data_IF_069969984289
#
_entry.id   IF_069969984289
#
_cell.length_a   1.000
_cell.length_b   1.000
_cell.length_c   1.000
_cell.angle_alpha   90.00
_cell.angle_beta   90.00
_cell.angle_gamma   90.00
#
_symmetry.space_group_name_H-M   'P 1'
#
loop_
_entity.id
_entity.type
_entity.pdbx_description
1 polymer ?
#
# COMPACT_ATOMS: atom_id res chain seq x y z
N UNK A 1 5.75 -14.80 4.07
CA UNK A 1 6.81 -13.56 3.00
C UNK A 1 6.12 -12.12 3.07
N UNK A 2 6.80 -11.45 3.61
CA UNK A 2 5.77 -10.20 3.61
C UNK A 2 5.92 -9.57 2.00
N UNK A 3 4.85 -8.48 1.97
CA UNK A 3 5.00 -7.47 0.70
C UNK A 3 4.68 -5.99 0.92
N UNK A 4 5.34 -5.75 0.03
CA UNK A 4 4.85 -4.36 0.00
C UNK A 4 4.17 -3.66 -1.07
N UNK A 5 3.10 -3.19 -0.50
CA UNK A 5 1.59 -2.89 -1.59
C UNK A 5 1.43 -1.35 -1.67
N UNK A 6 0.48 -0.99 -2.59
CA UNK A 6 0.21 0.41 -2.40
C UNK A 6 -1.42 0.31 -2.81
N UNK A 7 -2.41 0.87 -2.29
CA UNK A 7 -3.86 1.23 -2.48
C UNK A 7 -4.21 2.03 -3.14
N UNK A 8 -5.51 2.36 -4.03
CA UNK A 8 -5.78 3.60 -4.30
C UNK A 8 -7.40 3.91 -3.70
N UNK A 9 -6.69 5.08 -2.83
CA UNK A 9 -7.92 5.37 -2.01
C UNK A 9 -9.09 5.99 -3.17
N UNK A 10 -10.28 6.35 -2.58
CA UNK A 10 -11.70 7.27 -3.36
C UNK A 10 -10.96 8.27 -3.49
N UNK A 11 -10.19 9.05 -3.01
CA UNK A 11 -10.33 10.24 -3.14
C UNK A 11 -8.99 10.35 -3.97
N UNK A 12 -8.79 9.62 -4.98
CA UNK A 12 -7.34 9.71 -5.94
C UNK A 12 -6.07 9.47 -5.22
N UNK A 13 -5.89 9.32 -3.33
CA UNK A 13 -4.32 9.50 -3.36
C UNK A 13 -3.66 8.09 -3.19
N UNK A 14 -3.02 7.78 -2.67
CA UNK A 14 -2.32 6.40 -2.68
C UNK A 14 -1.63 6.12 -1.18
N UNK A 15 -1.91 4.83 -0.59
CA UNK A 15 -1.54 4.83 0.59
C UNK A 15 -0.23 3.63 0.18
N UNK A 16 0.77 3.51 1.29
CA UNK A 16 1.42 2.15 0.79
C UNK A 16 2.27 1.64 2.22
N UNK A 17 2.00 0.30 2.08
CA UNK A 17 2.17 -0.22 3.84
C UNK A 17 2.53 -1.78 3.37
N UNK A 18 2.69 -2.22 4.47
CA UNK A 18 3.47 -3.60 4.27
C UNK A 18 2.85 -4.72 4.99
N UNK A 19 2.67 -5.83 4.39
CA UNK A 19 2.12 -6.78 5.14
C UNK A 19 2.44 -8.59 4.09
N UNK A 20 1.93 -9.70 5.83
CA UNK A 20 2.43 -10.99 4.66
C UNK A 20 0.96 -11.61 4.48
N UNK A 21 -0.69 -10.87 4.55
CA UNK A 21 -1.78 -11.32 3.61
C UNK A 21 -2.00 -9.38 3.12
N UNK A 22 -1.58 -9.99 2.34
CA UNK A 22 -2.35 -8.42 1.24
C UNK A 22 -3.59 -8.27 0.75
N UNK A 23 -4.51 -9.28 0.80
CA UNK A 23 -5.95 -9.23 0.57
C UNK A 23 -6.42 -8.93 1.71
N UNK A 24 -5.97 -9.36 3.19
CA UNK A 24 -6.76 -9.54 4.18
C UNK A 24 -6.46 -8.12 4.81
N UNK A 25 -5.09 -7.39 4.35
CA UNK A 25 -4.89 -5.86 5.36
C UNK A 25 -6.06 -5.34 4.19
N UNK A 26 -6.08 -5.21 2.63
CA UNK A 26 -7.03 -4.58 1.85
C UNK A 26 -8.09 -4.71 2.70
N UNK A 27 -8.84 -5.80 2.94
CA UNK A 27 -9.63 -6.06 3.68
C UNK A 27 -10.36 -5.23 4.61
N UNK A 28 -9.23 -5.39 5.59
CA UNK A 28 -9.31 -4.67 6.89
C UNK A 28 -9.42 -3.50 6.56
N UNK A 29 -8.71 -2.35 5.62
CA UNK A 29 -8.68 -0.97 4.98
C UNK A 29 -10.26 -0.83 4.68
N UNK A 30 -10.62 -1.53 4.00
CA UNK A 30 -12.18 -1.05 4.05
C UNK A 30 -13.16 -1.55 4.67
N UNK A 31 -12.83 -2.19 6.33
CA UNK A 31 -13.68 -2.40 6.71
C UNK A 31 -13.36 -1.52 8.01
N UNK A 32 -12.34 -1.01 7.39
CA UNK A 32 -12.20 0.95 8.77
C UNK A 32 -11.44 0.28 10.01
N UNK A 33 -10.42 -0.89 9.86
CA UNK A 33 -9.39 -1.33 10.65
C UNK A 33 -8.13 -1.32 10.33
N UNK A 34 -7.74 -0.64 9.27
CA UNK A 34 -6.05 -0.97 8.83
C UNK A 34 -5.30 0.66 9.34
N UNK A 35 -5.51 1.36 8.64
CA UNK A 35 -4.85 2.93 9.11
C UNK A 35 -5.96 3.65 9.06
N UNK A 36 -5.92 4.87 9.82
CA UNK A 36 -6.93 6.06 9.93
C UNK A 36 -6.54 6.83 8.70
N UNK A 37 -5.77 6.97 8.12
CA UNK A 37 -5.36 7.30 6.68
C UNK A 37 -6.87 6.75 5.82
N UNK A 38 -6.59 5.27 5.67
CA UNK A 38 -7.24 4.33 4.64
C UNK A 38 -8.87 4.73 5.07
N UNK A 39 -9.18 4.67 6.16
CA UNK A 39 -10.32 4.52 6.99
C UNK A 39 -11.67 5.81 6.42
N UNK A 40 -10.96 7.07 6.74
CA UNK A 40 -11.31 8.37 6.51
C UNK A 40 -11.98 8.45 4.43
N UNK A 41 -10.84 7.61 3.90
CA UNK A 41 -11.09 7.48 2.30
C UNK A 41 -11.44 5.84 1.54
N UNK A 42 -12.48 5.36 2.13
CA UNK A 42 -12.30 3.97 1.64
C UNK A 42 -13.77 4.29 0.46
N UNK A 43 -13.94 3.62 -0.33
CA UNK A 43 -13.16 2.66 -0.65
C UNK A 43 -11.81 2.37 -1.12
N UNK A 44 -10.89 1.57 -0.86
CA UNK A 44 -9.39 1.21 -1.35
C UNK A 44 -9.32 0.00 -2.08
N UNK A 45 -8.72 0.16 -3.14
CA UNK A 45 -8.41 -0.91 -4.01
C UNK A 45 -6.40 -1.13 -4.33
N UNK A 46 -6.33 -2.42 -4.20
CA UNK A 46 -4.79 -2.75 -4.57
C UNK A 46 -4.70 -2.41 -5.73
N UNK A 47 -3.68 -1.38 -6.24
CA UNK A 47 -2.76 -0.82 -7.80
C UNK A 47 -1.52 -1.88 -7.64
N UNK A 48 -0.97 -1.86 -6.55
CA UNK A 48 0.39 -2.74 -6.56
C UNK A 48 0.84 -3.27 -5.55
N UNK A 49 1.28 -4.42 -5.65
CA UNK A 49 2.39 -5.44 -5.20
C UNK A 49 3.53 -5.58 -5.16
N UNK A 50 4.55 -5.90 -4.17
CA UNK A 50 5.90 -6.53 -4.30
C UNK A 50 6.22 -7.66 -3.45
N UNK A 51 6.68 -8.68 -3.62
CA UNK A 51 7.34 -9.40 -2.36
C UNK A 51 8.83 -8.84 -1.70
N UNK A 52 8.99 -9.12 -0.45
CA UNK A 52 10.34 -8.83 0.19
C UNK A 52 10.85 -9.85 0.63
N UNK A 53 12.00 -10.38 0.59
CA UNK A 53 12.39 -11.26 1.33
C UNK A 53 12.45 -11.40 2.71
N UNK A 54 12.47 -10.15 3.76
CA UNK A 54 12.67 -10.05 4.73
C UNK A 54 11.63 -8.97 5.73
N UNK A 55 10.54 -8.97 7.08
CA UNK A 55 10.18 -7.69 7.27
C UNK A 55 10.89 -6.56 7.38
N UNK A 56 12.42 -6.67 7.61
CA UNK A 56 13.39 -5.17 7.30
C UNK A 56 13.51 -4.85 6.28
N UNK A 57 13.58 -5.94 5.08
CA UNK A 57 13.52 -5.33 3.73
C UNK A 57 12.10 -4.98 2.69
N UNK A 58 10.86 -5.40 3.36
CA UNK A 58 9.81 -4.71 3.04
C UNK A 58 9.37 -3.33 3.83
N UNK A 59 10.15 -3.18 5.16
CA UNK A 59 9.83 -1.82 5.85
C UNK A 59 10.78 -0.38 5.28
N UNK A 60 11.90 -0.93 4.87
CA UNK A 60 12.82 -0.35 4.17
C UNK A 60 12.16 -0.01 2.36
N UNK A 61 11.35 -0.79 1.85
CA UNK A 61 10.78 -0.83 0.66
C UNK A 61 9.37 0.30 0.71
N UNK A 62 8.96 -0.15 2.10
CA UNK A 62 8.02 1.10 2.20
C UNK A 62 8.05 2.17 2.26
N UNK A 63 9.26 2.24 3.25
CA UNK A 63 9.76 4.06 3.79
C UNK A 63 10.26 4.31 1.95
N UNK A 64 10.69 4.00 1.55
CA UNK A 64 11.14 4.24 -0.18
C UNK A 64 10.37 4.74 -1.09
N UNK A 65 9.40 4.06 -1.03
CA UNK A 65 8.30 4.46 -2.05
C UNK A 65 7.52 5.30 -1.01
N UNK A 66 7.38 5.62 0.04
CA UNK A 66 6.44 6.50 0.48
C UNK A 66 7.07 7.77 0.26
N UNK A 67 8.42 8.28 -0.28
CA UNK A 67 9.44 9.20 -0.44
C UNK A 67 9.31 9.40 -1.73
N UNK A 68 8.55 8.75 -2.64
CA UNK A 68 8.82 9.14 -3.87
C UNK A 68 7.75 9.55 -4.33
N UNK A 69 7.73 10.61 -5.12
CA UNK A 69 6.44 11.83 -5.61
C UNK A 69 5.51 10.91 -6.23
N UNK A 70 4.23 11.60 -6.82
CA UNK A 70 3.32 10.96 -7.62
C UNK A 70 3.56 10.43 -8.93
N UNK A 71 4.03 10.89 -9.06
CA UNK A 71 4.81 10.08 -10.97
C UNK A 71 5.74 8.84 -11.03
N UNK A 72 6.65 8.98 -9.58
CA UNK A 72 6.92 7.59 -9.74
C UNK A 72 6.49 6.71 -9.05
N UNK A 73 5.24 7.14 -8.55
CA UNK A 73 5.16 6.05 -8.35
C UNK A 73 3.56 5.08 -8.69
N UNK A 74 3.24 6.30 -9.64
CA UNK A 74 2.60 5.95 -10.89
C UNK A 74 3.11 5.13 -12.03
N UNK A 75 4.34 5.62 -12.42
CA UNK A 75 5.40 4.79 -12.75
C UNK A 75 5.25 3.36 -12.30
N UNK A 76 5.68 3.01 -11.15
CA UNK A 76 5.58 1.49 -10.68
C UNK A 76 4.43 1.12 -10.65
N UNK A 77 3.43 1.82 -10.49
CA UNK A 77 1.65 0.95 -10.30
C UNK A 77 1.67 0.12 -12.15
N UNK A 78 2.31 1.06 -13.38
CA UNK A 78 2.41 0.81 -14.40
C UNK A 78 0.99 1.61 -15.19
N UNK A 79 1.10 2.49 -14.49
CA UNK A 79 0.37 3.74 -15.55
C UNK A 79 1.12 5.04 -16.06
#
# INVERSE_FOLDING_TARGET
MPFVYIVACSDGSFYTGWATDVEARVAAHNAGRGSVYCKQRRPVRLVYQEKAETRAEAQKREAAIKRMPRSRKLKLIGE
#
